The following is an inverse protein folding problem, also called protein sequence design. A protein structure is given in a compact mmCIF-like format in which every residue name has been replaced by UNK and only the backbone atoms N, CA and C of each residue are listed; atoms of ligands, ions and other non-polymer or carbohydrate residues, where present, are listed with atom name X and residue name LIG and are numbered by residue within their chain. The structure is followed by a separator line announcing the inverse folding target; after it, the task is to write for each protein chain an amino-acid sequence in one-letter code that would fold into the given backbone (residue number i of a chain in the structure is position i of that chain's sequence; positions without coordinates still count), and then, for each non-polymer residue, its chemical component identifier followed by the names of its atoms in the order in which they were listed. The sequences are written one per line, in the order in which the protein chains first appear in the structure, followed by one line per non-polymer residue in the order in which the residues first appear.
data_IF_278378940608
#
_entry.id   IF_278378940608
#
_cell.length_a   1.000
_cell.length_b   1.000
_cell.length_c   1.000
_cell.angle_alpha   90.00
_cell.angle_beta   90.00
_cell.angle_gamma   90.00
#
_symmetry.space_group_name_H-M   'P 1'
#
loop_
_entity.id
_entity.type
_entity.pdbx_description
1 polymer ?
#
# COMPACT_ATOMS: atom_id res chain seq x y z
N UNK A 1 -15.70 -6.31 13.69
CA UNK A 1 -14.79 -5.38 14.69
C UNK A 1 -14.26 -4.44 15.19
N UNK A 2 -14.46 -3.56 15.64
CA UNK A 2 -13.87 -1.85 15.41
C UNK A 2 -12.56 -2.29 16.12
N UNK A 3 -11.67 -1.71 15.73
CA UNK A 3 -9.99 -1.34 16.14
C UNK A 3 -9.53 0.24 15.70
N UNK A 4 -8.92 0.61 16.76
CA UNK A 4 -8.61 2.16 17.07
C UNK A 4 -6.59 2.16 17.49
N UNK A 5 -6.05 2.08 16.81
CA UNK A 5 -4.80 3.02 17.21
C UNK A 5 -3.53 2.68 16.16
N UNK A 6 -2.47 2.68 16.17
CA UNK A 6 -1.58 2.19 15.25
C UNK A 6 -1.68 1.27 14.62
N UNK A 7 -2.08 0.75 13.27
CA UNK A 7 -2.59 -0.17 12.72
C UNK A 7 -1.46 -0.56 11.41
N UNK A 8 -1.43 -1.50 10.68
CA UNK A 8 -1.14 -1.64 8.91
C UNK A 8 -1.71 -1.59 8.66
N UNK A 9 -1.93 -0.59 7.19
CA UNK A 9 -2.53 -0.99 6.51
C UNK A 9 -3.08 -1.72 5.42
N UNK A 10 -4.32 -1.81 5.43
CA UNK A 10 -3.71 -3.78 4.56
C UNK A 10 -3.96 -3.55 3.36
N UNK A 11 -2.34 -3.21 2.70
CA UNK A 11 -2.47 -3.17 1.47
C UNK A 11 -1.38 -4.35 1.09
N UNK A 12 -1.45 -5.14 -0.26
CA UNK A 12 -0.48 -5.75 -0.90
C UNK A 12 -0.97 -7.37 -0.05
N UNK A 13 -0.22 -8.33 -0.28
CA UNK A 13 0.31 -9.53 0.44
C UNK A 13 0.80 -9.30 1.61
N UNK A 14 2.23 -8.73 1.39
CA UNK A 14 3.27 -8.40 2.41
C UNK A 14 3.25 -7.11 3.70
N UNK A 15 2.14 -6.45 3.09
CA UNK A 15 2.00 -5.29 4.80
C UNK A 15 1.60 -5.79 5.89
N UNK A 16 0.64 -6.82 5.54
CA UNK A 16 -0.09 -7.28 7.11
C UNK A 16 0.91 -8.47 7.23
N UNK A 17 0.98 -9.20 6.32
CA UNK A 17 2.14 -10.63 6.93
C UNK A 17 3.48 -10.75 6.44
N UNK A 18 4.09 -10.22 7.74
CA UNK A 18 5.67 -9.77 7.26
C UNK A 18 6.49 -10.82 7.32
N UNK A 19 6.24 -11.99 7.92
CA UNK A 19 6.54 -13.33 8.65
C UNK A 19 7.81 -13.77 7.49
N UNK A 20 8.80 -14.35 7.42
CA UNK A 20 10.05 -15.19 6.34
C UNK A 20 9.07 -16.20 5.42
N UNK A 21 8.16 -16.38 5.83
CA UNK A 21 7.15 -17.69 4.89
C UNK A 21 6.26 -16.88 3.67
N UNK A 22 6.26 -15.06 3.88
CA UNK A 22 5.95 -14.80 2.93
C UNK A 22 5.89 -14.58 1.85
N UNK A 23 7.28 -15.04 0.84
CA UNK A 23 7.61 -14.68 0.18
C UNK A 23 8.88 -15.72 -0.05
N UNK A 24 9.33 -16.25 -0.90
CA UNK A 24 10.30 -17.14 -1.67
C UNK A 24 11.88 -17.06 -1.84
N UNK A 25 11.87 -15.79 -2.04
CA UNK A 25 13.44 -15.23 -2.06
C UNK A 25 13.88 -14.90 -0.86
N UNK A 26 14.96 -13.97 -0.65
CA UNK A 26 15.36 -13.66 0.46
C UNK A 26 15.28 -11.92 0.54
N UNK A 27 14.66 -11.49 -0.55
CA UNK A 27 14.20 -10.43 -0.86
C UNK A 27 12.49 -10.21 -1.11
N UNK A 28 12.30 -8.88 -0.53
CA UNK A 28 10.55 -8.34 -0.50
C UNK A 28 10.53 -8.58 -2.61
N UNK A 29 9.52 -8.85 -2.98
CA UNK A 29 9.18 -8.31 -4.52
C UNK A 29 9.69 -6.62 -4.54
N UNK A 30 10.16 -6.18 -5.70
CA UNK A 30 11.01 -5.12 -5.97
C UNK A 30 8.80 -4.04 -6.22
N UNK A 31 8.09 -4.94 -6.68
CA UNK A 31 6.35 -3.87 -6.56
C UNK A 31 6.33 -3.97 -5.45
N UNK A 32 6.27 -4.56 -4.58
CA UNK A 32 5.80 -4.34 -2.78
C UNK A 32 6.90 -3.68 -2.24
N UNK A 33 7.93 -3.26 -2.36
CA UNK A 33 9.10 -2.60 -1.92
C UNK A 33 8.69 -1.13 -2.25
N UNK A 34 8.84 -0.72 -3.80
CA UNK A 34 8.11 0.70 -4.22
C UNK A 34 7.03 1.10 -4.71
N UNK A 35 5.93 0.45 -4.76
CA UNK A 35 4.85 0.94 -5.09
C UNK A 35 3.72 0.65 -4.38
N UNK A 36 3.54 -0.42 -3.32
CA UNK A 36 2.93 -0.31 -1.83
C UNK A 36 3.88 0.19 -0.91
N UNK A 37 3.66 0.91 0.03
CA UNK A 37 4.64 1.04 0.96
C UNK A 37 4.18 0.12 2.37
N UNK A 38 5.15 -0.76 1.50
CA UNK A 38 5.98 -2.05 2.89
C UNK A 38 6.13 -1.30 4.49
N UNK A 39 5.92 -1.67 5.55
CA UNK A 39 5.47 -1.93 6.62
C UNK A 39 5.10 -0.53 7.20
N UNK A 40 4.29 -0.25 6.18
CA UNK A 40 3.02 1.12 6.50
C UNK A 40 2.15 1.05 7.84
N UNK A 41 2.95 1.39 8.81
CA UNK A 41 2.04 2.22 10.45
C UNK A 41 0.80 3.52 9.81
N UNK A 42 -0.33 3.25 10.12
CA UNK A 42 -0.35 4.62 10.53
C UNK A 42 -1.64 4.62 11.63
N UNK A 43 -1.66 5.43 12.38
CA UNK A 43 -2.89 5.56 13.56
C UNK A 43 -4.29 5.96 12.45
N UNK A 44 -4.92 5.27 12.87
CA UNK A 44 -6.33 5.01 12.62
C UNK A 44 -7.32 4.49 13.13
N UNK A 45 -8.81 4.41 12.68
CA UNK A 45 -9.70 3.76 13.24
C UNK A 45 -10.33 2.90 11.92
N UNK A 46 -11.03 1.89 12.52
CA UNK A 46 -11.72 1.25 11.08
C UNK A 46 -12.15 -0.39 11.70
N UNK A 47 -12.59 -0.77 10.53
CA UNK A 47 -13.56 -2.04 10.97
C UNK A 47 -12.93 -3.16 10.07
N UNK A 48 -12.97 -4.48 10.77
CA UNK A 48 -12.94 -5.74 10.48
C UNK A 48 -14.11 -6.35 10.71
N UNK A 49 -13.89 -7.78 9.39
CA UNK A 49 -15.22 -8.68 9.62
C UNK A 49 -14.26 -9.54 8.82
N UNK A 50 -15.03 -11.06 9.03
CA UNK A 50 -15.26 -11.76 7.82
C UNK A 50 -16.73 -12.60 8.38
N UNK A 51 -16.84 -12.92 7.03
CA UNK A 51 -18.07 -14.20 6.50
C UNK A 51 -17.99 -15.41 6.76
N UNK A 52 -18.60 -16.86 7.23
CA UNK A 52 -18.91 -17.63 6.85
C UNK A 52 -17.95 -18.72 5.77
N UNK A 53 -18.85 -17.57 4.70
CA UNK A 53 -18.02 -17.88 3.45
C UNK A 53 -16.54 -17.73 2.99
N UNK A 54 -15.71 -17.19 3.96
CA UNK A 54 -14.69 -17.32 4.11
C UNK A 54 -14.22 -16.14 3.13
N UNK A 55 -14.47 -15.42 3.01
CA UNK A 55 -14.65 -13.45 2.87
C UNK A 55 -14.28 -12.68 3.87
N UNK A 56 -12.82 -12.80 4.03
CA UNK A 56 -12.74 -11.25 4.93
C UNK A 56 -12.65 -10.06 4.44
N UNK A 57 -12.93 -8.71 5.21
CA UNK A 57 -12.55 -7.15 5.16
C UNK A 57 -12.07 -6.55 5.88
N UNK A 58 -11.34 -5.88 5.39
CA UNK A 58 -10.69 -4.66 6.34
C UNK A 58 -11.10 -3.31 6.10
N UNK A 59 -11.45 -2.65 6.62
CA UNK A 59 -11.67 -0.83 6.17
C UNK A 59 -10.94 0.15 7.16
N UNK A 60 -9.96 1.31 6.89
CA UNK A 60 -9.42 2.09 8.24
C UNK A 60 -10.10 3.87 7.67
N UNK A 61 -10.06 4.47 7.94
CA UNK A 61 -9.32 5.52 8.03
C UNK A 61 -8.55 6.33 9.02
N UNK A 62 -7.36 6.70 8.10
CA UNK A 62 -6.12 7.09 8.93
C UNK A 62 -5.22 8.66 8.25
N UNK A 63 -4.52 8.39 8.89
CA UNK A 63 -3.42 9.77 8.74
C UNK A 63 -3.16 9.48 6.99
N UNK A 64 -2.92 10.31 6.10
CA UNK A 64 -2.36 10.25 4.41
C UNK A 64 -1.07 9.90 4.77
N UNK A 65 -0.57 10.14 3.83
CA UNK A 65 1.03 10.10 3.34
C UNK A 65 1.40 12.11 3.58
N UNK A 66 2.64 11.54 3.82
CA UNK A 66 3.07 13.31 3.06
C UNK A 66 4.29 13.50 1.95
N UNK A 67 3.25 13.72 1.20
CA UNK A 67 4.16 14.06 -0.57
C UNK A 67 5.16 15.02 -0.77
N UNK A 68 5.65 15.53 0.56
CA UNK A 68 6.87 16.66 0.77
C UNK A 68 7.94 15.70 0.96
N UNK A 69 7.68 14.41 1.18
CA UNK A 69 8.87 13.10 1.44
C UNK A 69 8.39 11.97 0.42
N UNK A 70 8.17 12.37 -1.01
CA UNK A 70 7.89 11.99 -2.13
C UNK A 70 9.65 11.67 -2.74
N UNK A 71 9.76 11.46 -3.73
CA UNK A 71 10.87 11.63 -4.71
C UNK A 71 10.88 10.28 -5.79
N UNK A 72 11.54 10.84 -6.59
CA UNK A 72 11.49 10.01 -8.19
C UNK A 72 11.68 7.91 -7.74
N UNK A 73 11.89 7.81 -6.06
CA UNK A 73 11.59 6.71 -5.80
C UNK A 73 10.59 6.10 -5.41
N UNK A 74 9.32 6.87 -5.40
CA UNK A 74 8.00 7.14 -4.98
C UNK A 74 7.43 6.75 -3.97
N UNK A 75 6.45 6.64 -3.74
CA UNK A 75 5.58 7.43 -2.02
C UNK A 75 6.18 6.96 -0.93
N UNK A 76 6.82 5.64 -0.90
CA UNK A 76 7.33 4.62 0.19
C UNK A 76 8.05 5.67 1.48
N UNK A 77 8.83 6.79 1.36
CA UNK A 77 9.06 7.95 2.14
C UNK A 77 8.20 8.66 2.74
N UNK A 78 6.89 8.79 2.24
CA UNK A 78 5.76 9.34 2.92
C UNK A 78 4.76 9.02 4.10
N UNK A 79 5.00 7.91 4.26
CA UNK A 79 4.65 6.99 5.69
C UNK A 79 5.45 7.78 6.82
N UNK A 80 4.36 7.84 7.97
CA UNK A 80 4.19 9.12 9.61
C UNK A 80 4.51 8.15 10.26
N UNK A 81 4.43 6.60 10.38
CA UNK A 81 4.71 6.00 11.68
C UNK A 81 3.89 6.20 12.95
N UNK A 82 3.09 7.30 12.72
CA UNK A 82 2.25 7.29 13.83
C UNK A 82 2.83 8.41 15.25
N UNK A 83 3.61 8.19 15.81
CA UNK A 83 4.31 8.95 17.11
C UNK A 83 4.15 10.39 16.84
N UNK A 84 4.37 10.86 15.60
CA UNK A 84 4.19 12.89 15.19
C UNK A 84 3.79 12.72 13.93
N UNK A 85 2.70 11.94 13.52
CA UNK A 85 1.89 12.20 12.31
C UNK A 85 1.16 13.29 12.31
N UNK A 86 1.11 14.02 10.90
CA UNK A 86 0.83 14.88 10.61
C UNK A 86 -0.81 14.38 9.93
N UNK A 87 -2.14 14.92 10.63
CA UNK A 87 -3.30 14.32 10.25
C UNK A 87 -4.03 15.44 9.65
N UNK A 88 -3.47 16.95 8.93
CA UNK A 88 -4.65 17.77 8.12
C UNK A 88 -5.21 16.92 7.39
N UNK A 89 -4.59 16.32 6.76
CA UNK A 89 -5.25 15.31 5.54
C UNK A 89 -5.56 13.87 5.93
N UNK A 90 -6.34 12.85 5.82
CA UNK A 90 -7.15 11.42 6.01
C UNK A 90 -6.71 10.74 4.69
N UNK A 91 -6.58 10.04 4.96
CA UNK A 91 -7.03 8.92 3.74
C UNK A 91 -7.69 7.60 4.16
N UNK A 92 -8.42 6.77 3.40
CA UNK A 92 -8.85 5.51 3.92
C UNK A 92 -8.35 4.42 2.88
N UNK A 93 -7.94 3.18 3.67
CA UNK A 93 -7.97 2.26 3.29
C UNK A 93 -8.42 1.22 3.66
N UNK A 94 -8.73 0.19 2.25
CA UNK A 94 -9.85 -0.74 2.53
C UNK A 94 -9.40 -2.45 1.96
N UNK A 95 -9.36 -3.67 2.28
CA UNK A 95 -9.07 -4.48 1.45
C UNK A 95 -10.35 -5.68 2.00
N UNK A 96 -10.49 -6.44 0.25
CA UNK A 96 -11.25 -7.40 0.86
C UNK A 96 -10.07 -8.62 0.30
N UNK A 97 -10.73 -9.78 0.80
CA UNK A 97 -10.02 -11.16 0.82
C UNK A 97 -10.97 -12.37 0.49
N UNK A 98 -10.51 -13.39 -0.03
CA UNK A 98 -11.39 -14.80 0.18
C UNK A 98 -10.44 -16.10 -0.06
N UNK A 99 -10.65 -16.78 1.41
CA UNK A 99 -10.19 -18.20 1.36
C UNK A 99 -10.92 -18.91 1.95
N UNK A 100 -11.67 -18.98 1.35
CA UNK A 100 -13.47 -20.31 1.28
C UNK A 100 -12.89 -21.47 0.86
N UNK A 101 -12.02 -21.44 -0.10
CA UNK A 101 -11.09 -22.61 -0.74
C UNK A 101 -9.78 -22.84 0.22
N UNK A 102 -9.34 -24.22 0.59
CA UNK A 102 -8.38 -24.34 0.78
C UNK A 102 -7.01 -24.12 -0.04
N UNK A 103 -5.83 -23.46 0.46
CA UNK A 103 -5.01 -23.77 -0.24
C UNK A 103 -5.39 -22.05 -1.34
N UNK A 104 -6.41 -21.84 -1.14
CA UNK A 104 -6.99 -20.35 -2.59
C UNK A 104 -6.62 -19.22 -1.07
N UNK A 105 -5.94 -17.78 -1.87
CA UNK A 105 -6.16 -16.60 -1.05
C UNK A 105 -6.23 -15.75 -2.22
N UNK A 106 -7.33 -14.84 -2.72
CA UNK A 106 -6.96 -13.98 -3.51
C UNK A 106 -7.92 -12.47 -2.56
N UNK A 107 -7.64 -11.06 -3.36
CA UNK A 107 -7.71 -10.34 -2.55
C UNK A 107 -7.39 -8.94 -3.36
N UNK A 108 -7.81 -8.25 -2.80
CA UNK A 108 -8.21 -6.52 -3.80
C UNK A 108 -8.02 -5.91 -2.23
N UNK A 109 -6.92 -4.68 -2.34
CA UNK A 109 -6.66 -3.56 -1.75
C UNK A 109 -6.82 -2.11 -2.07
N UNK A 110 -6.77 -1.16 -1.80
CA UNK A 110 -7.12 0.01 -2.37
C UNK A 110 -6.73 0.91 -0.95
N UNK A 111 -5.55 2.05 -1.14
CA UNK A 111 -5.32 3.24 -0.32
C UNK A 111 -5.97 4.54 -0.74
N UNK A 112 -7.01 5.66 -0.57
CA UNK A 112 -7.20 6.81 -1.41
C UNK A 112 -7.06 7.79 -0.70
N UNK A 113 -6.33 8.85 -0.57
CA UNK A 113 -6.40 10.04 0.29
C UNK A 113 -5.48 11.44 -0.29
N UNK A 114 -5.40 12.07 0.32
CA UNK A 114 -4.93 13.57 0.23
C UNK A 114 -3.58 13.10 0.98
N UNK A 115 -2.54 13.72 0.16
CA UNK A 115 -1.08 13.43 0.84
C UNK A 115 -0.48 15.03 0.92
N UNK A 116 -1.52 16.58 0.63
CA UNK A 116 -0.34 16.88 0.74
C UNK A 116 0.08 17.83 2.19
N UNK A 117 -1.13 17.11 3.48
CA UNK A 117 -0.46 17.22 4.81
C UNK A 117 0.47 19.05 5.24
N UNK A 118 -0.71 19.67 4.62
CA UNK A 118 -0.46 21.61 4.79
C UNK A 118 0.60 22.18 3.36
N UNK A 119 1.45 20.89 2.66
CA UNK A 119 2.18 21.61 1.60
C UNK A 119 1.54 22.76 1.28
N UNK A 120 2.67 23.90 0.62
CA UNK A 120 2.01 24.98 0.09
C UNK A 120 2.96 25.55 -1.12
N UNK A 121 2.56 25.99 -2.17
CA UNK A 121 3.61 26.33 -2.79
C UNK A 121 4.25 28.06 -2.88
N UNK A 122 5.07 28.70 -3.72
CA UNK A 122 5.93 29.62 -3.79
C UNK A 122 4.82 30.86 -3.71
N UNK A 123 3.42 30.54 -3.96
CA UNK A 123 2.11 31.76 -3.72
C UNK A 123 1.53 31.22 -2.38
N UNK A 124 1.92 30.78 -1.48
CA UNK A 124 1.27 30.24 -0.05
C UNK A 124 0.04 29.41 -0.53
N UNK A 125 -0.10 28.76 -1.49
CA UNK A 125 -1.29 27.77 -2.03
C UNK A 125 -1.70 26.65 -1.38
N UNK A 126 -2.20 26.05 -0.95
CA UNK A 126 -2.11 24.65 -0.48
C UNK A 126 -2.23 23.58 -1.88
N UNK A 127 -1.32 22.64 -1.77
CA UNK A 127 -1.35 22.04 -2.78
C UNK A 127 -1.82 20.58 -2.63
N UNK A 128 -2.73 20.16 -3.29
CA UNK A 128 -3.28 18.70 -3.22
C UNK A 128 -2.20 18.12 -3.49
N UNK A 129 -2.06 16.53 -3.21
CA UNK A 129 -1.70 15.53 -3.67
C UNK A 129 -2.57 14.02 -3.57
N UNK A 130 -3.71 14.50 -4.14
CA UNK A 130 -4.43 13.04 -3.88
C UNK A 130 -3.70 11.67 -4.37
N UNK A 131 -3.75 10.87 -3.57
CA UNK A 131 -2.79 9.41 -3.80
C UNK A 131 -3.39 8.35 -3.93
N UNK A 132 -3.35 7.26 -4.50
CA UNK A 132 -4.31 5.92 -4.83
C UNK A 132 -3.29 5.10 -4.43
N UNK A 133 -3.89 4.41 -4.54
CA UNK A 133 -2.52 2.91 -4.72
C UNK A 133 -3.47 1.75 -4.37
N UNK A 134 -3.78 0.93 -5.70
CA UNK A 134 -4.51 0.13 -5.72
C UNK A 134 -3.97 -1.80 -6.03
N UNK A 135 -3.73 -2.86 -5.36
CA UNK A 135 -3.50 -3.77 -5.26
C UNK A 135 -4.92 -4.93 -5.56
N UNK A 136 -4.15 -6.36 -6.59
CA UNK A 136 -4.67 -7.32 -6.78
C UNK A 136 -3.53 -8.49 -6.54
N UNK A 137 -4.34 -9.45 -5.77
CA UNK A 137 -3.32 -10.92 -5.90
C UNK A 137 -4.19 -11.60 -5.81
N UNK A 138 -3.31 -12.95 -5.84
CA UNK A 138 -3.63 -14.36 -5.86
C UNK A 138 -2.50 -15.49 -5.53
N UNK A 139 -2.84 -16.13 -4.03
CA UNK A 139 -2.18 -17.48 -4.16
C UNK A 139 -3.17 -18.74 -4.06
N UNK A 140 -2.26 -19.53 -4.62
CA UNK A 140 -2.94 -20.93 -4.82
C UNK A 140 -1.71 -21.67 -4.27
N UNK A 141 -1.85 -22.48 -3.33
CA UNK A 141 -1.15 -23.75 -2.75
C UNK A 141 -1.80 -25.00 -2.72
N UNK A 142 -1.68 -25.94 -3.28
CA UNK A 142 -1.73 -27.10 -3.42
C UNK A 142 -1.25 -28.43 -3.96
N UNK A 143 -1.19 -29.75 -3.31
CA UNK A 143 -0.58 -31.00 -3.82
C UNK A 143 1.07 -30.16 -4.19
N UNK A 144 1.49 -29.43 -2.71
CA UNK A 144 3.08 -29.05 -3.13
C UNK A 144 3.56 -27.97 -3.92
N UNK A 145 2.80 -28.08 -4.35
CA UNK A 145 2.70 -26.57 -5.68
C UNK A 145 2.00 -25.51 -4.72
N UNK A 146 3.01 -24.28 -4.98
CA UNK A 146 2.44 -22.78 -4.86
C UNK A 146 2.85 -21.60 -5.95
N UNK A 147 1.71 -20.79 -6.37
CA UNK A 147 1.92 -19.79 -6.94
C UNK A 147 0.99 -18.88 -6.11
N UNK A 148 2.14 -17.90 -6.58
CA UNK A 148 1.38 -16.56 -6.32
C UNK A 148 1.92 -15.32 -6.96
N UNK A 149 0.64 -14.36 -7.09
CA UNK A 149 0.69 -13.30 -8.01
C UNK A 149 0.20 -12.33 -7.70
N UNK A 150 0.81 -10.92 -8.11
CA UNK A 150 0.64 -9.42 -7.13
C UNK A 150 0.93 -8.85 -8.76
N UNK A 151 -0.56 -7.62 -8.59
CA UNK A 151 -0.58 -6.78 -9.45
C UNK A 151 -0.11 -5.43 -8.38
N UNK A 152 0.28 -4.21 -8.67
CA UNK A 152 0.01 -3.09 -7.92
C UNK A 152 -0.03 -2.17 -8.99
N UNK A 153 -0.48 -0.58 -8.88
CA UNK A 153 -0.99 0.64 -9.21
C UNK A 153 -0.79 1.34 -8.52
N UNK A 154 -0.03 2.95 -8.61
CA UNK A 154 -0.18 3.91 -8.05
C UNK A 154 -0.52 5.16 -8.66
N UNK A 155 -1.11 6.23 -8.09
CA UNK A 155 -1.44 7.61 -9.28
C UNK A 155 -1.26 8.63 -7.97
N UNK A 156 -0.66 9.63 -8.55
CA UNK A 156 -0.49 10.46 -7.68
C UNK A 156 -0.95 12.31 -8.50
N UNK A 157 -1.82 12.79 -8.09
CA UNK A 157 -2.10 13.56 -8.47
C UNK A 157 -1.72 14.81 -8.61
N UNK A 158 -1.47 15.88 -9.22
CA UNK A 158 -0.63 17.54 -9.03
C UNK A 158 0.73 17.17 -9.17
N UNK A 159 1.12 16.45 -9.45
CA UNK A 159 2.18 16.19 -9.60
C UNK A 159 3.13 17.31 -10.38
N UNK A 160 3.02 18.11 -11.30
CA UNK A 160 3.64 19.48 -11.56
C UNK A 160 3.94 20.45 -10.43
N UNK A 161 2.41 20.69 -9.84
CA UNK A 161 3.02 21.58 -8.60
C UNK A 161 3.19 20.89 -7.25
N UNK A 162 3.47 19.78 -7.43
CA UNK A 162 4.26 19.32 -6.14
C UNK A 162 5.77 18.95 -6.85
N UNK A 163 5.87 18.74 -7.70
CA UNK A 163 7.60 18.89 -7.82
C UNK A 163 8.22 20.21 -8.33
N UNK A 164 7.44 21.25 -8.85
CA UNK A 164 7.17 22.81 -8.27
C UNK A 164 8.07 22.78 -6.69
N UNK A 165 7.14 22.67 -6.51
CA UNK A 165 7.38 22.96 -4.73
C UNK A 165 8.03 22.16 -4.16
N UNK A 166 8.38 21.38 -4.32
CA UNK A 166 9.96 20.40 -4.00
C UNK A 166 11.18 21.03 -5.00
N UNK A 167 11.32 21.86 -6.05
CA UNK A 167 12.12 22.06 -6.66
C UNK A 167 12.86 20.61 -7.48
N UNK A 168 12.04 19.96 -7.46
CA UNK A 168 12.19 18.60 -8.75
C UNK A 168 12.34 18.95 -9.95
N UNK A 169 13.22 18.23 -10.98
CA UNK A 169 13.63 18.30 -12.14
C UNK A 169 14.30 17.30 -12.88
N UNK A 170 13.87 16.78 -13.93
CA UNK A 170 14.28 15.55 -14.83
C UNK A 170 13.78 14.32 -13.59
N UNK A 171 15.27 13.22 -13.59
CA UNK A 171 15.26 12.23 -13.20
C UNK A 171 14.71 12.39 -11.43
N UNK A 172 14.59 13.44 -10.83
CA UNK A 172 14.06 13.42 -9.43
C UNK A 172 13.04 13.95 -9.70
N UNK A 173 12.10 14.10 -10.22
CA UNK A 173 10.63 14.00 -10.30
C UNK A 173 10.05 12.91 -9.69
N UNK A 174 8.91 13.24 -9.30
CA UNK A 174 7.68 12.00 -8.59
C UNK A 174 7.05 12.07 -10.11
N UNK A 175 6.90 10.98 -10.37
CA UNK A 175 6.11 10.16 -11.22
C UNK A 175 4.48 10.40 -10.60
N UNK A 176 3.73 10.86 -12.18
CA UNK A 176 2.45 10.65 -11.60
C UNK A 176 1.67 9.31 -11.59
N UNK A 177 2.24 7.85 -12.03
CA UNK A 177 1.70 7.01 -11.83
C UNK A 177 2.81 6.00 -12.02
N UNK A 178 2.48 5.20 -11.07
CA UNK A 178 3.93 3.62 -11.14
C UNK A 178 2.71 2.55 -11.32
N UNK A 179 2.95 1.57 -12.16
CA UNK A 179 2.84 0.03 -11.92
C UNK A 179 3.90 -1.12 -11.51
N UNK A 180 3.23 -2.46 -11.17
CA UNK A 180 3.87 -3.42 -11.34
C UNK A 180 3.20 -4.60 -11.23
N UNK A 181 3.98 -5.54 -11.44
CA UNK A 181 3.82 -7.10 -11.01
C UNK A 181 4.63 -8.14 -10.77
N UNK A 182 4.36 -8.83 -9.94
CA UNK A 182 5.36 -10.21 -9.94
C UNK A 182 4.19 -11.54 -10.14
N UNK A 183 5.06 -12.63 -10.32
CA UNK A 183 4.34 -14.41 -10.47
C UNK A 183 5.44 -15.01 -9.55
N UNK A 184 5.34 -15.75 -9.08
CA UNK A 184 5.99 -16.64 -8.45
C UNK A 184 5.61 -18.35 -8.19
N UNK A 185 6.28 -19.08 -8.39
CA UNK A 185 5.72 -20.46 -8.62
C UNK A 185 6.94 -21.16 -7.85
N UNK A 186 6.13 -22.39 -6.78
CA UNK A 186 7.37 -22.91 -5.61
C UNK A 186 6.17 -24.18 -5.59
N UNK A 187 7.46 -25.38 -5.48
CA UNK A 187 7.31 -27.40 -5.52
C UNK A 187 7.97 -27.38 -4.17
N UNK A 188 7.07 -28.03 -3.38
CA UNK A 188 7.81 -28.76 -2.15
C UNK A 188 7.92 -30.10 -2.50
N UNK A 189 9.20 -30.12 -2.71
CA UNK A 189 9.91 -31.59 -3.10
C UNK A 189 10.05 -32.53 -1.49
N UNK A 190 9.15 -32.53 -0.46
CA UNK A 190 9.71 -33.07 0.55
C UNK A 190 8.10 -33.64 1.37
N UNK A 191 7.00 -33.48 -0.28
CA UNK A 191 6.03 -33.73 0.14
C UNK A 191 5.88 -35.08 0.42
#
# INVERSE_FOLDING_TARGET
TIRAGMVLVPLGIINEFHEPSTFFGALRPETERHIIPTTWRANGVGFIGSFDSGIGFRIYVLEGLIAAKFSAGGIRSGRQSGAKAIAEDLGIAGKVEYTGVPGLNVGASVFTGNSGQGLTDSLGNKINSPTTVFSIHGILARSGFEIRTLYAYSSIGDVIRLNSALEFSGSKSVGEEQFGYYLTFGYNILQ
#
